data_IF_295941331774
#
_entry.id   IF_295941331774
#
_cell.length_a   1.000
_cell.length_b   1.000
_cell.length_c   1.000
_cell.angle_alpha   90.00
_cell.angle_beta   90.00
_cell.angle_gamma   90.00
#
_symmetry.space_group_name_H-M   'P 1'
#
loop_
_entity.id
_entity.type
_entity.pdbx_description
1 polymer ?
#
# COMPACT_ATOMS: atom_id res chain seq x y z
N UNK A 1 -17.77 60.25 -29.31
CA UNK A 1 -19.07 59.15 -29.63
C UNK A 1 -18.61 57.61 -29.45
N UNK A 2 -19.24 57.38 -28.46
CA UNK A 2 -18.64 56.00 -28.73
C UNK A 2 -20.04 54.96 -28.84
N UNK A 3 -20.18 53.97 -29.21
CA UNK A 3 -20.44 52.99 -30.00
C UNK A 3 -21.80 52.14 -28.68
N UNK A 4 -22.89 51.97 -29.50
CA UNK A 4 -23.74 51.12 -28.68
C UNK A 4 -23.64 50.02 -28.16
N UNK A 5 -22.76 49.08 -28.88
CA UNK A 5 -22.54 48.11 -28.45
C UNK A 5 -21.40 47.52 -26.82
N UNK A 6 -20.71 48.93 -26.71
CA UNK A 6 -19.56 48.68 -25.67
C UNK A 6 -20.79 49.07 -24.15
N UNK A 7 -21.45 49.38 -23.92
CA UNK A 7 -22.20 50.16 -22.65
C UNK A 7 -22.98 48.30 -22.18
N UNK A 8 -23.82 48.12 -22.74
CA UNK A 8 -24.17 46.46 -22.75
C UNK A 8 -23.97 45.92 -22.12
N UNK A 9 -22.32 45.32 -22.47
CA UNK A 9 -21.63 45.00 -21.87
C UNK A 9 -21.01 44.66 -20.79
N UNK A 10 -20.52 46.09 -20.42
CA UNK A 10 -20.15 46.57 -19.43
C UNK A 10 -21.52 46.78 -17.85
N UNK A 11 -22.45 46.91 -18.63
CA UNK A 11 -23.65 46.94 -17.74
C UNK A 11 -23.88 45.52 -17.18
N UNK A 12 -23.55 44.38 -18.17
CA UNK A 12 -24.15 42.55 -17.95
C UNK A 12 -22.71 42.33 -17.09
N UNK A 13 -21.32 42.82 -17.19
CA UNK A 13 -20.33 42.27 -16.05
C UNK A 13 -20.87 43.03 -14.91
N UNK A 14 -21.50 44.69 -14.36
CA UNK A 14 -21.30 44.98 -13.10
C UNK A 14 -22.80 44.26 -12.46
N UNK A 15 -23.83 43.62 -13.20
CA UNK A 15 -25.02 42.77 -12.88
C UNK A 15 -24.70 41.68 -12.54
N UNK A 16 -23.60 40.76 -12.96
CA UNK A 16 -23.11 39.55 -12.64
C UNK A 16 -22.33 40.17 -11.57
N UNK A 17 -21.39 40.42 -11.29
CA UNK A 17 -20.55 40.67 -10.12
C UNK A 17 -21.32 41.56 -8.65
N UNK A 18 -22.26 42.24 -9.17
CA UNK A 18 -23.46 42.36 -7.75
C UNK A 18 -23.96 41.25 -7.45
N UNK A 19 -23.98 40.58 -8.64
CA UNK A 19 -24.91 38.98 -7.85
C UNK A 19 -24.82 38.16 -7.45
N UNK A 20 -23.07 37.80 -7.50
CA UNK A 20 -22.06 37.24 -7.03
C UNK A 20 -21.96 37.86 -5.21
N UNK A 21 -22.18 39.09 -5.16
CA UNK A 21 -21.42 39.79 -4.01
C UNK A 21 -23.04 39.46 -2.81
N UNK A 22 -23.77 39.47 -3.43
CA UNK A 22 -25.13 39.23 -2.64
C UNK A 22 -24.93 37.43 -2.22
N UNK A 23 -24.71 37.08 -3.34
CA UNK A 23 -24.96 35.31 -2.94
C UNK A 23 -23.99 35.07 -1.81
N UNK A 24 -22.35 35.44 -1.76
CA UNK A 24 -21.66 35.36 -0.74
C UNK A 24 -22.01 36.33 0.39
N UNK A 25 -22.72 37.23 0.21
CA UNK A 25 -23.16 37.56 1.92
C UNK A 25 -24.26 37.04 2.47
N UNK A 26 -25.31 36.17 1.59
CA UNK A 26 -26.60 34.61 2.09
C UNK A 26 -25.96 33.82 2.87
N UNK A 27 -25.15 33.23 2.13
CA UNK A 27 -24.19 31.92 2.88
C UNK A 27 -23.46 32.34 4.13
N UNK A 28 -22.76 33.85 4.46
CA UNK A 28 -22.34 34.44 5.38
C UNK A 28 -23.31 34.31 6.91
N UNK A 29 -24.38 34.80 6.46
CA UNK A 29 -25.59 34.97 7.70
C UNK A 29 -26.22 33.45 8.14
N UNK A 30 -25.86 32.05 7.60
CA UNK A 30 -26.84 30.98 7.34
C UNK A 30 -25.51 30.25 8.87
N UNK A 31 -24.53 30.80 9.33
CA UNK A 31 -23.55 29.77 9.89
C UNK A 31 -23.19 30.58 11.60
N UNK A 32 -24.93 31.70 11.84
CA UNK A 32 -24.51 32.43 13.11
C UNK A 32 -25.64 32.22 14.19
N UNK A 33 -26.35 31.04 13.71
CA UNK A 33 -27.26 30.53 14.63
C UNK A 33 -27.55 29.43 15.17
N UNK A 34 -26.90 28.89 16.24
CA UNK A 34 -27.16 28.24 17.12
C UNK A 34 -25.99 28.00 17.92
N UNK A 35 -26.61 28.09 19.36
CA UNK A 35 -25.62 27.69 20.82
C UNK A 35 -25.38 29.05 21.57
N UNK A 36 -26.04 29.69 21.76
CA UNK A 36 -25.98 30.12 23.48
C UNK A 36 -27.51 30.23 24.93
N UNK A 37 -26.79 29.77 26.01
CA UNK A 37 -27.71 30.06 26.74
C UNK A 37 -28.48 28.73 27.66
N UNK A 38 -27.94 28.19 28.25
CA UNK A 38 -28.86 28.06 30.06
C UNK A 38 -27.91 27.37 31.11
N UNK A 39 -27.97 28.31 32.22
CA UNK A 39 -27.86 28.01 33.35
C UNK A 39 -27.55 26.89 34.19
N UNK A 40 -27.07 27.12 35.95
CA UNK A 40 -26.66 26.33 36.89
C UNK A 40 -27.97 26.32 37.83
N UNK A 41 -27.70 25.65 38.72
CA UNK A 41 -28.16 25.59 40.11
C UNK A 41 -27.68 23.66 40.52
N UNK A 42 -27.35 23.46 41.68
CA UNK A 42 -27.14 23.75 42.89
C UNK A 42 -26.69 21.97 43.17
N UNK A 43 -26.19 21.38 44.65
CA UNK A 43 -25.12 20.73 44.73
C UNK A 43 -25.71 19.43 45.25
N UNK A 44 -25.39 18.66 45.24
CA UNK A 44 -24.89 16.95 46.17
C UNK A 44 -23.75 16.28 46.37
N UNK A 45 -22.74 16.14 47.09
CA UNK A 45 -21.84 15.53 47.20
C UNK A 45 -21.65 14.04 46.91
N UNK A 46 -20.43 14.50 46.79
CA UNK A 46 -19.48 13.19 46.87
C UNK A 46 -19.27 11.71 46.54
N UNK A 47 -18.71 10.94 45.22
CA UNK A 47 -17.93 10.07 45.29
C UNK A 47 -16.62 9.59 44.05
N UNK A 48 -15.43 10.26 44.43
CA UNK A 48 -14.12 10.00 43.92
C UNK A 48 -14.29 8.78 42.84
N UNK A 49 -14.00 9.50 41.47
CA UNK A 49 -12.79 8.61 40.94
C UNK A 49 -12.10 9.30 40.09
N UNK A 50 -10.88 9.51 39.92
CA UNK A 50 -9.80 10.24 39.55
C UNK A 50 -9.07 9.78 38.47
N UNK A 51 -9.31 10.70 37.10
CA UNK A 51 -8.36 11.07 35.95
C UNK A 51 -6.79 9.78 35.85
N UNK A 52 -7.01 9.77 34.61
CA UNK A 52 -6.28 10.94 33.52
C UNK A 52 -5.91 9.63 32.32
N UNK A 53 -6.66 10.68 31.25
CA UNK A 53 -5.14 11.07 29.65
C UNK A 53 -4.23 10.02 29.37
N UNK A 54 -4.22 9.76 28.10
CA UNK A 54 -3.55 9.81 26.73
C UNK A 54 -2.49 8.60 26.81
N UNK A 55 -2.77 8.24 25.63
CA UNK A 55 -1.79 8.17 24.48
C UNK A 55 -2.28 6.86 23.42
N UNK A 56 -2.54 8.22 21.93
CA UNK A 56 -2.35 7.07 20.96
C UNK A 56 -1.45 6.36 21.06
N UNK A 57 -0.94 4.82 20.83
CA UNK A 57 0.35 4.01 20.33
C UNK A 57 -0.12 3.45 19.08
N UNK A 58 0.73 4.04 18.47
CA UNK A 58 1.29 3.12 17.09
C UNK A 58 0.48 2.04 17.01
N UNK A 59 -0.18 1.19 16.16
CA UNK A 59 -0.27 -0.02 15.66
C UNK A 59 1.09 -1.13 15.68
N UNK A 60 2.13 -1.18 16.50
CA UNK A 60 3.42 -1.95 16.54
C UNK A 60 2.61 -3.44 16.32
N UNK A 61 2.75 -4.42 15.10
CA UNK A 61 2.13 -5.44 14.73
C UNK A 61 2.52 -6.56 16.26
N UNK A 62 1.70 -6.68 17.17
CA UNK A 62 2.78 -7.93 17.89
C UNK A 62 3.35 -8.73 17.14
N UNK A 63 4.29 -9.03 17.45
CA UNK A 63 4.86 -10.53 16.99
C UNK A 63 4.26 -11.77 17.54
N UNK A 64 3.84 -12.26 16.74
CA UNK A 64 3.76 -13.55 17.21
C UNK A 64 4.50 -14.56 16.89
N UNK A 65 5.30 -14.39 17.99
CA UNK A 65 6.64 -15.66 18.18
C UNK A 65 5.35 -16.99 18.15
N UNK A 66 5.45 -17.61 17.28
CA UNK A 66 4.76 -19.30 17.19
C UNK A 66 5.96 -19.50 18.66
N UNK A 67 5.08 -19.99 19.63
CA UNK A 67 5.83 -20.60 20.96
C UNK A 67 5.70 -21.88 20.96
N UNK A 68 7.00 -22.27 20.62
CA UNK A 68 6.75 -23.90 20.79
C UNK A 68 5.58 -24.79 21.22
N UNK A 69 5.14 -25.23 20.29
CA UNK A 69 4.28 -26.50 20.73
C UNK A 69 4.83 -27.89 21.45
N UNK A 70 4.50 -27.39 23.04
CA UNK A 70 4.92 -28.25 23.93
C UNK A 70 4.65 -29.45 24.28
N UNK A 71 5.19 -30.33 23.31
CA UNK A 71 5.19 -32.14 23.02
C UNK A 71 5.50 -32.08 24.38
N UNK A 72 4.30 -33.09 24.95
CA UNK A 72 4.07 -33.59 26.49
C UNK A 72 4.63 -34.87 26.03
N UNK A 73 5.46 -35.54 26.54
CA UNK A 73 5.73 -36.95 26.30
C UNK A 73 5.52 -37.65 27.56
N UNK A 74 4.11 -38.69 27.42
CA UNK A 74 4.02 -39.18 27.99
C UNK A 74 4.75 -40.47 28.49
N UNK A 75 5.56 -40.43 29.69
CA UNK A 75 6.58 -41.68 30.35
C UNK A 75 5.70 -42.48 31.27
N UNK A 76 5.06 -43.94 30.07
CA UNK A 76 4.17 -45.18 30.78
C UNK A 76 5.53 -45.37 31.79
N UNK A 77 5.13 -45.38 32.58
CA UNK A 77 6.09 -46.07 33.72
C UNK A 77 5.55 -48.08 33.08
N UNK A 78 6.26 -48.86 32.54
CA UNK A 78 6.69 -50.04 32.97
C UNK A 78 7.34 -50.30 33.95
N UNK A 79 7.37 -51.74 35.02
CA UNK A 79 7.80 -51.71 35.72
C UNK A 79 9.10 -52.63 34.93
N UNK A 80 10.35 -53.03 35.40
CA UNK A 80 11.04 -53.58 36.12
C UNK A 80 11.97 -55.08 35.23
N UNK A 81 12.87 -54.62 34.44
CA UNK A 81 13.87 -55.90 34.08
C UNK A 81 14.65 -55.20 32.97
N UNK A 82 15.54 -54.97 33.22
CA UNK A 82 17.10 -54.79 32.67
C UNK A 82 17.64 -53.62 31.54
N UNK A 83 18.64 -52.52 31.90
CA UNK A 83 18.55 -51.69 30.67
C UNK A 83 19.88 -51.96 29.73
N UNK A 84 18.93 -52.61 29.37
CA UNK A 84 20.44 -52.66 27.97
C UNK A 84 19.72 -51.12 27.06
N UNK A 85 20.34 -50.20 27.40
CA UNK A 85 20.11 -48.75 26.32
C UNK A 85 20.29 -48.78 25.53
N UNK A 86 19.44 -48.82 24.40
CA UNK A 86 18.90 -49.16 23.37
C UNK A 86 19.48 -47.67 22.91
N UNK A 87 20.59 -47.21 22.28
CA UNK A 87 21.51 -45.64 22.44
C UNK A 87 21.02 -45.31 20.97
N UNK A 88 20.56 -46.44 19.86
CA UNK A 88 19.93 -46.39 18.70
C UNK A 88 18.38 -45.09 18.41
N UNK A 89 17.51 -45.39 19.66
CA UNK A 89 16.15 -45.04 19.83
C UNK A 89 16.28 -43.59 20.27
N UNK A 90 17.47 -43.12 21.57
CA UNK A 90 17.71 -41.55 21.37
C UNK A 90 18.18 -40.99 20.77
N UNK A 91 19.31 -42.08 19.81
CA UNK A 91 19.89 -40.97 18.82
C UNK A 91 19.08 -40.53 17.65
N UNK A 92 17.98 -41.52 17.14
CA UNK A 92 16.65 -41.20 16.24
C UNK A 92 15.70 -40.80 16.23
N UNK A 93 15.50 -40.59 17.23
CA UNK A 93 14.46 -39.16 18.57
C UNK A 93 15.23 -38.07 18.25
N UNK A 94 16.57 -37.60 18.61
CA UNK A 94 17.52 -36.09 18.32
C UNK A 94 17.70 -36.06 17.07
N UNK A 95 17.49 -36.69 15.93
CA UNK A 95 17.88 -36.65 14.31
C UNK A 95 16.43 -36.08 13.95
N UNK A 96 15.59 -36.77 14.58
CA UNK A 96 14.18 -36.62 14.16
C UNK A 96 13.56 -35.06 14.36
N UNK A 97 14.29 -34.72 15.85
CA UNK A 97 13.70 -33.52 16.30
C UNK A 97 14.86 -32.50 15.56
N UNK A 98 16.03 -32.70 15.22
CA UNK A 98 16.76 -31.53 14.75
C UNK A 98 16.08 -31.65 13.41
N UNK A 99 15.92 -32.41 12.54
CA UNK A 99 15.06 -32.46 11.01
C UNK A 99 13.81 -32.11 11.25
N UNK A 100 12.66 -31.23 12.27
CA UNK A 100 12.15 -31.08 12.31
C UNK A 100 11.92 -29.20 12.49
N UNK A 101 13.02 -29.24 12.60
CA UNK A 101 13.43 -27.45 12.85
C UNK A 101 13.65 -26.51 11.85
N UNK A 102 13.66 -27.13 10.60
CA UNK A 102 13.16 -26.07 9.91
C UNK A 102 11.93 -25.38 9.47
N UNK A 103 11.73 -24.83 10.52
CA UNK A 103 10.74 -23.87 10.33
C UNK A 103 11.07 -23.36 8.90
N UNK A 104 10.37 -22.89 8.38
CA UNK A 104 10.33 -22.01 7.13
C UNK A 104 9.67 -20.99 7.60
N UNK A 105 11.01 -20.06 7.68
CA UNK A 105 11.30 -18.84 8.08
C UNK A 105 10.44 -17.98 7.11
N UNK A 106 9.58 -17.45 7.25
CA UNK A 106 8.33 -16.37 6.63
C UNK A 106 9.45 -15.39 6.01
N UNK A 107 9.86 -15.57 4.80
CA UNK A 107 10.47 -14.43 4.29
C UNK A 107 9.88 -13.17 4.44
N UNK A 108 10.94 -12.32 4.36
CA UNK A 108 10.11 -10.66 4.42
C UNK A 108 9.34 -10.60 3.01
N UNK A 109 8.50 -9.99 3.22
CA UNK A 109 8.02 -9.48 2.01
C UNK A 109 8.75 -8.82 0.93
N UNK A 110 9.12 -8.59 -0.30
CA UNK A 110 9.92 -7.55 -0.92
C UNK A 110 9.21 -6.32 -0.94
N UNK A 111 9.88 -5.05 -0.67
CA UNK A 111 9.05 -3.85 -0.67
C UNK A 111 9.11 -3.12 -2.32
N UNK A 112 8.20 -3.02 -2.45
CA UNK A 112 8.00 -2.53 -4.17
C UNK A 112 7.24 -1.11 -3.98
N UNK A 113 7.91 -0.16 -4.39
CA UNK A 113 7.27 1.03 -4.85
C UNK A 113 7.18 1.74 -6.19
N UNK A 114 6.52 1.92 -6.50
CA UNK A 114 5.84 2.75 -7.97
C UNK A 114 5.30 4.05 -7.84
N UNK A 115 6.13 5.19 -8.39
CA UNK A 115 6.02 6.62 -8.45
C UNK A 115 4.93 6.89 -10.25
N UNK A 116 4.32 6.66 -10.70
CA UNK A 116 3.40 6.98 -11.49
C UNK A 116 2.22 8.13 -11.51
N UNK A 117 1.98 8.43 -12.68
CA UNK A 117 0.70 9.49 -12.59
C UNK A 117 -0.99 9.00 -13.05
N UNK A 118 -1.74 9.67 -12.58
CA UNK A 118 -3.52 9.26 -12.90
C UNK A 118 -3.42 9.37 -14.70
N UNK A 119 -2.78 9.82 -15.16
CA UNK A 119 -3.26 10.43 -16.66
C UNK A 119 -2.31 10.05 -17.65
N UNK A 120 -0.69 9.90 -17.62
CA UNK A 120 0.22 9.36 -17.99
C UNK A 120 0.28 7.98 -18.76
N UNK A 121 0.01 7.66 -19.90
CA UNK A 121 -0.30 6.59 -20.53
C UNK A 121 0.35 5.11 -19.95
N UNK A 122 2.05 5.43 -19.85
CA UNK A 122 3.04 4.16 -19.85
C UNK A 122 2.64 3.79 -18.35
N UNK A 123 2.15 5.04 -17.51
CA UNK A 123 1.83 4.49 -15.88
C UNK A 123 0.62 3.85 -15.78
N UNK A 124 -0.37 4.26 -16.95
CA UNK A 124 -1.75 3.39 -16.56
C UNK A 124 -1.59 1.85 -17.70
N UNK A 125 -0.33 1.77 -18.59
CA UNK A 125 -0.37 0.58 -19.53
C UNK A 125 0.30 -0.14 -18.45
N UNK A 126 1.09 0.43 -17.35
CA UNK A 126 2.20 -0.87 -16.30
C UNK A 126 1.23 -1.06 -15.29
N UNK A 127 0.35 -0.52 -14.88
CA UNK A 127 -0.41 -0.47 -13.66
C UNK A 127 -1.80 -1.93 -14.37
N UNK A 128 -2.13 -1.67 -15.16
CA UNK A 128 -3.03 -2.41 -15.50
C UNK A 128 -2.46 -4.10 -16.15
N UNK A 129 -1.49 -3.82 -16.83
CA UNK A 129 -0.84 -4.91 -18.15
C UNK A 129 0.23 -5.48 -16.72
N UNK A 130 1.08 -5.34 -16.01
CA UNK A 130 1.99 -5.56 -15.48
C UNK A 130 1.71 -5.93 -13.80
N UNK A 131 1.43 -4.63 -13.24
CA UNK A 131 1.50 -4.82 -11.53
C UNK A 131 -0.31 -5.42 -11.02
N UNK A 132 -1.12 -4.90 -11.31
CA UNK A 132 -2.42 -5.42 -11.01
C UNK A 132 -2.48 -6.62 -11.31
N UNK A 133 -2.37 -7.32 -12.46
CA UNK A 133 -2.74 -8.62 -12.74
C UNK A 133 -1.61 -9.79 -12.04
N UNK A 134 -0.52 -9.45 -11.93
CA UNK A 134 1.06 -9.51 -10.42
C UNK A 134 -0.09 -9.77 -9.21
N UNK A 135 -0.22 -8.85 -8.96
CA UNK A 135 -0.90 -8.42 -7.57
C UNK A 135 -2.70 -9.04 -7.45
N UNK A 136 -2.71 -9.60 -8.28
CA UNK A 136 -4.09 -10.52 -7.65
C UNK A 136 -3.97 -12.17 -7.95
N UNK A 137 -2.61 -12.10 -8.15
CA UNK A 137 -2.50 -13.80 -8.04
C UNK A 137 -2.03 -13.57 -6.03
N UNK A 138 -2.48 -14.42 -4.75
CA UNK A 138 -2.29 -14.10 -3.95
C UNK A 138 -0.85 -15.19 -3.47
N UNK A 139 -0.42 -16.16 -3.92
CA UNK A 139 0.64 -16.68 -4.03
C UNK A 139 1.99 -15.47 -4.36
N UNK A 140 1.65 -14.34 -5.04
CA UNK A 140 2.30 -13.54 -5.10
C UNK A 140 2.50 -12.12 -4.84
N UNK A 141 1.28 -11.63 -4.69
CA UNK A 141 0.91 -10.96 -3.41
C UNK A 141 1.46 -10.99 -2.08
N UNK A 142 1.10 -12.04 -1.81
CA UNK A 142 1.63 -12.14 0.14
C UNK A 142 3.01 -11.63 0.14
N UNK A 143 3.47 -12.08 -1.09
CA UNK A 143 5.23 -11.61 -1.02
C UNK A 143 5.85 -10.30 -1.53
N UNK A 144 4.96 -9.56 -1.05
CA UNK A 144 4.91 -8.03 -1.45
C UNK A 144 4.21 -6.81 -0.42
N UNK A 145 5.39 -6.00 0.09
CA UNK A 145 5.06 -4.81 0.70
C UNK A 145 5.15 -3.65 -0.23
N UNK A 146 3.56 -3.54 -1.22
CA UNK A 146 3.35 -2.66 -1.85
C UNK A 146 2.95 -1.02 -1.54
N UNK A 147 3.81 -0.02 -1.69
CA UNK A 147 3.81 1.52 -2.28
C UNK A 147 3.68 1.47 -3.27
N UNK A 148 2.59 2.93 -3.42
CA UNK A 148 1.64 3.22 -4.71
C UNK A 148 1.98 4.32 -4.32
N UNK A 149 2.58 5.85 -5.18
CA UNK A 149 2.77 7.01 -5.28
C UNK A 149 2.33 7.57 -6.35
N UNK A 150 1.17 7.94 -6.38
CA UNK A 150 0.20 8.88 -7.35
C UNK A 150 0.55 10.00 -7.06
N UNK A 151 1.62 10.61 -8.23
CA UNK A 151 2.17 12.00 -8.42
C UNK A 151 3.12 12.28 -9.16
N UNK A 152 4.12 11.31 -9.29
CA UNK A 152 5.11 11.20 -10.69
C UNK A 152 6.07 12.73 -10.96
N UNK A 153 5.67 13.11 -12.25
CA UNK A 153 6.34 14.47 -12.23
C UNK A 153 6.23 15.73 -12.06
N UNK A 154 4.64 15.36 -11.22
CA UNK A 154 3.87 16.80 -10.31
C UNK A 154 4.84 17.98 -9.47
N UNK A 155 4.83 19.27 -10.14
CA UNK A 155 5.35 20.53 -8.88
C UNK A 155 4.47 20.47 -7.98
N UNK A 156 4.66 20.68 -6.35
CA UNK A 156 4.12 21.58 -5.36
C UNK A 156 4.95 22.68 -4.89
N UNK A 157 3.68 23.53 -4.76
CA UNK A 157 4.31 24.84 -3.87
C UNK A 157 3.74 25.13 -2.72
N UNK A 158 3.59 24.96 -1.71
CA UNK A 158 3.52 25.45 -0.54
C UNK A 158 2.84 27.35 -0.22
N UNK A 159 1.59 27.86 -0.18
CA UNK A 159 1.13 28.77 -0.41
C UNK A 159 1.52 29.65 1.10
N UNK A 160 1.46 31.04 0.82
CA UNK A 160 1.57 31.96 1.80
C UNK A 160 0.73 31.84 2.78
N UNK A 161 -0.57 31.37 1.92
CA UNK A 161 -1.96 31.43 3.24
C UNK A 161 -1.74 30.21 3.95
N UNK A 162 -1.07 28.60 3.24
CA UNK A 162 -0.55 27.56 4.39
C UNK A 162 -1.35 26.95 3.04
N UNK A 163 -2.06 27.39 2.01
CA UNK A 163 -2.77 25.61 0.85
C UNK A 163 -1.48 25.08 0.39
N UNK A 164 -1.81 24.24 -0.82
CA UNK A 164 -0.64 23.38 -1.64
C UNK A 164 -1.06 23.87 -2.98
N UNK A 165 -0.30 24.69 -4.19
CA UNK A 165 -0.57 24.01 -5.02
C UNK A 165 0.32 23.19 -6.16
N UNK A 166 -0.05 23.07 -6.66
CA UNK A 166 0.15 21.46 -7.79
C UNK A 166 0.12 21.88 -9.39
N UNK A 167 1.30 21.45 -10.08
CA UNK A 167 1.56 21.95 -11.78
C UNK A 167 1.82 20.03 -11.87
N UNK A 168 0.74 19.64 -12.42
CA UNK A 168 0.63 18.18 -12.95
C UNK A 168 0.97 18.47 -14.27
N UNK A 169 1.57 17.29 -14.67
CA UNK A 169 2.29 17.09 -16.33
C UNK A 169 0.89 16.86 -17.47
N UNK A 170 0.19 16.43 -16.94
CA UNK A 170 -1.42 16.79 -18.16
C UNK A 170 -2.41 17.09 -17.79
N UNK A 171 -2.09 18.12 -16.64
CA UNK A 171 -3.09 19.48 -15.81
C UNK A 171 -3.82 18.99 -15.02
N UNK A 172 -4.92 19.89 -14.48
CA UNK A 172 -5.26 19.78 -13.35
C UNK A 172 -6.07 18.65 -13.11
N UNK A 173 -6.88 18.07 -14.07
CA UNK A 173 -7.51 16.49 -14.37
C UNK A 173 -6.75 15.44 -13.62
N UNK A 174 -5.43 15.64 -14.01
CA UNK A 174 -4.29 14.46 -13.32
C UNK A 174 -4.04 14.97 -11.83
N UNK A 175 -3.84 16.08 -11.61
CA UNK A 175 -3.79 16.73 -10.47
C UNK A 175 -5.02 16.05 -9.37
N UNK A 176 -6.57 16.31 -9.40
CA UNK A 176 -7.16 15.81 -9.11
C UNK A 176 -7.19 13.98 -8.79
N UNK A 177 -6.98 13.79 -10.40
CA UNK A 177 -7.09 11.85 -10.51
C UNK A 177 -5.71 11.28 -9.33
N UNK A 178 -4.50 12.28 -9.32
CA UNK A 178 -3.86 11.60 -8.63
C UNK A 178 -3.85 11.80 -6.64
N UNK A 179 -5.07 13.25 -6.37
CA UNK A 179 -5.91 13.26 -5.34
C UNK A 179 -6.55 12.26 -4.88
N UNK A 180 -7.66 11.95 -6.14
CA UNK A 180 -8.23 10.62 -5.68
C UNK A 180 -7.96 9.56 -5.26
N UNK A 181 -6.59 9.23 -6.22
CA UNK A 181 -6.16 7.62 -5.96
C UNK A 181 -5.00 8.03 -4.63
N UNK A 182 -4.34 8.89 -4.15
CA UNK A 182 -4.33 8.97 -2.86
C UNK A 182 -4.88 9.07 -1.45
N UNK A 183 -6.41 9.82 -1.87
CA UNK A 183 -7.56 9.55 -0.89
C UNK A 183 -7.48 7.89 -0.88
N UNK A 184 -7.80 7.38 -1.92
CA UNK A 184 -8.46 5.93 -1.49
C UNK A 184 -7.30 5.39 -1.52
N UNK A 185 -5.80 5.58 -1.44
CA UNK A 185 -5.16 4.60 -0.81
C UNK A 185 -4.61 4.88 0.61
N UNK A 186 -5.22 5.94 1.70
CA UNK A 186 -5.73 6.55 2.67
C UNK A 186 -6.77 5.61 3.62
N UNK A 187 -7.86 5.98 2.96
CA UNK A 187 -9.05 5.42 3.70
C UNK A 187 -9.38 3.87 3.38
N UNK A 188 -8.91 3.32 2.03
CA UNK A 188 -9.54 1.51 1.87
C UNK A 188 -8.13 1.05 2.55
N UNK A 189 -8.54 0.31 3.46
CA UNK A 189 -7.49 -0.41 4.22
C UNK A 189 -8.05 -2.09 3.33
N UNK A 190 -8.50 -2.59 2.54
CA UNK A 190 -8.34 -3.83 1.79
C UNK A 190 -7.55 -3.62 0.69
N UNK A 191 -6.10 -4.20 0.53
CA UNK A 191 -5.75 -4.25 -0.11
C UNK A 191 -6.27 -4.41 -1.78
N UNK A 192 -7.16 -5.20 -1.79
CA UNK A 192 -8.00 -6.05 -2.66
C UNK A 192 -9.17 -5.01 -3.33
N UNK A 193 -9.52 -4.18 -2.65
CA UNK A 193 -10.35 -2.86 -3.16
C UNK A 193 -9.88 -1.72 -3.52
N UNK A 194 -8.30 -1.81 -3.02
CA UNK A 194 -7.55 -0.35 -3.42
C UNK A 194 -6.57 -0.79 -4.61
N UNK A 195 -6.36 -2.05 -5.30
CA UNK A 195 -5.87 -2.32 -6.28
C UNK A 195 -7.05 -2.47 -7.33
N UNK A 196 -8.46 -3.28 -7.01
CA UNK A 196 -9.45 -2.94 -7.85
C UNK A 196 -10.37 -1.59 -8.54
N UNK A 197 -9.97 -0.54 -7.25
CA UNK A 197 -10.18 0.62 -7.41
C UNK A 197 -9.39 1.35 -8.67
N UNK A 198 -8.25 1.12 -8.10
CA UNK A 198 -6.76 1.80 -9.14
C UNK A 198 -7.16 1.12 -10.55
N UNK A 199 -7.05 0.09 -10.82
CA UNK A 199 -7.54 -0.78 -11.70
C UNK A 199 -8.43 0.11 -12.72
N UNK A 200 -9.78 0.07 -12.01
CA UNK A 200 -10.98 0.66 -12.79
C UNK A 200 -10.24 2.24 -13.37
N UNK A 201 -9.83 2.74 -12.17
CA UNK A 201 -9.96 4.43 -12.57
C UNK A 201 -8.84 4.45 -14.03
N UNK A 202 -7.52 4.02 -13.80
CA UNK A 202 -6.75 3.73 -14.62
C UNK A 202 -7.35 2.97 -16.13
N UNK A 203 -8.11 2.01 -16.10
CA UNK A 203 -8.43 1.41 -17.31
C UNK A 203 -9.62 2.22 -18.22
N UNK A 204 -10.34 2.94 -16.96
CA UNK A 204 -11.45 3.69 -17.74
C UNK A 204 -10.90 5.10 -18.26
N UNK A 205 -9.70 5.75 -17.94
CA UNK A 205 -9.06 6.82 -18.10
C UNK A 205 -8.04 6.12 -19.48
N UNK A 206 -7.26 5.23 -19.46
CA UNK A 206 -6.98 4.80 -20.86
C UNK A 206 -7.81 4.68 -21.94
N UNK A 207 -9.26 4.06 -21.64
CA UNK A 207 -10.24 3.51 -22.76
C UNK A 207 -10.99 5.24 -23.15
N UNK A 208 -11.31 6.07 -22.67
CA UNK A 208 -11.74 7.51 -22.83
C UNK A 208 -10.81 8.79 -22.25
N UNK A 209 -9.36 8.98 -22.95
CA UNK A 209 -8.48 9.97 -22.60
C UNK A 209 -9.28 11.22 -22.16
N UNK A 210 -10.46 11.62 -23.05
CA UNK A 210 -11.20 12.80 -22.86
C UNK A 210 -12.27 13.34 -21.45
N UNK A 211 -12.94 11.69 -21.03
CA UNK A 211 -13.15 11.53 -20.01
C UNK A 211 -13.30 12.59 -18.73
N UNK A 212 -14.00 12.71 -17.91
CA UNK A 212 -14.15 13.03 -16.51
C UNK A 212 -13.39 11.87 -15.48
N UNK A 213 -12.47 12.48 -14.59
CA UNK A 213 -12.25 11.51 -13.92
C UNK A 213 -13.44 10.69 -13.24
N UNK A 214 -13.30 8.88 -13.18
CA UNK A 214 -14.30 8.17 -13.39
C UNK A 214 -14.23 7.78 -11.82
N UNK A 215 -14.22 8.79 -11.02
CA UNK A 215 -14.52 8.77 -9.31
C UNK A 215 -15.26 7.96 -9.09
N UNK A 216 -16.74 8.36 -8.99
CA UNK A 216 -17.88 8.05 -9.01
C UNK A 216 -18.01 6.57 -9.79
N UNK A 217 -17.93 6.29 -10.94
CA UNK A 217 -18.76 5.28 -11.57
C UNK A 217 -17.38 3.90 -11.27
N UNK A 218 -16.20 4.08 -10.75
CA UNK A 218 -15.40 3.05 -10.63
C UNK A 218 -15.68 2.59 -9.30
N UNK A 219 -16.23 3.91 -8.45
CA UNK A 219 -16.87 3.38 -6.66
C UNK A 219 -17.66 2.31 -6.81
N UNK A 220 -18.80 3.18 -7.73
CA UNK A 220 -20.06 2.44 -7.65
C UNK A 220 -20.13 0.74 -8.13
N UNK A 221 -18.89 0.84 -9.23
CA UNK A 221 -18.69 -0.66 -10.29
C UNK A 221 -18.20 -1.73 -9.24
N UNK A 222 -17.34 -1.53 -8.24
CA UNK A 222 -16.88 -2.49 -7.25
C UNK A 222 -17.69 -2.13 -6.47
N UNK A 223 -18.41 -1.41 -5.56
CA UNK A 223 -18.81 -1.45 -4.46
C UNK A 223 -18.37 -0.66 -3.27
N UNK A 224 -17.14 0.17 -3.44
CA UNK A 224 -16.88 0.80 -2.58
C UNK A 224 -17.73 1.56 -1.52
N UNK A 225 -17.45 1.15 -0.30
CA UNK A 225 -18.53 2.01 0.93
C UNK A 225 -18.15 3.12 0.94
N UNK A 226 -16.53 3.39 0.73
CA UNK A 226 -15.92 5.28 1.29
C UNK A 226 -16.31 5.79 0.09
N UNK A 227 -16.73 5.86 -0.63
CA UNK A 227 -16.97 6.67 -2.28
C UNK A 227 -17.31 8.06 -1.98
N UNK A 228 -18.07 8.20 -0.79
CA UNK A 228 -18.25 9.95 -0.12
C UNK A 228 -16.98 10.13 -0.22
N UNK A 229 -16.45 9.37 1.08
CA UNK A 229 -15.10 9.99 1.56
C UNK A 229 -14.27 10.40 0.91
N UNK A 230 -14.22 9.17 -0.32
CA UNK A 230 -13.20 9.33 -1.07
C UNK A 230 -13.04 10.43 -2.34
N UNK A 231 -14.31 10.91 -2.95
CA UNK A 231 -14.72 12.01 -3.08
C UNK A 231 -14.56 13.55 -2.44
N UNK A 232 -15.10 13.30 -1.53
CA UNK A 232 -14.97 14.58 -0.46
C UNK A 232 -13.35 14.88 0.25
N UNK A 233 -12.76 13.84 0.42
CA UNK A 233 -11.52 14.05 0.43
C UNK A 233 -10.40 14.80 -0.61
N UNK A 234 -10.90 14.16 -1.38
CA UNK A 234 -9.97 14.83 -2.89
C UNK A 234 -10.33 15.67 -3.74
N UNK A 235 -11.39 16.58 -2.73
CA UNK A 235 -12.25 17.78 -3.04
C UNK A 235 -11.70 18.71 -1.62
N UNK A 236 -11.06 18.01 -0.99
CA UNK A 236 -10.62 19.00 0.42
C UNK A 236 -9.22 19.29 0.80
N UNK A 237 -8.15 20.10 1.26
CA UNK A 237 -7.26 20.19 1.77
C UNK A 237 -6.45 19.00 2.62
N UNK A 238 -7.46 17.82 2.40
CA UNK A 238 -6.73 16.50 3.22
C UNK A 238 -6.24 16.27 1.96
N UNK A 239 -7.12 16.10 0.60
CA UNK A 239 -6.57 15.98 -0.52
C UNK A 239 -5.40 16.06 -1.13
N UNK A 240 -5.29 17.31 -0.96
CA UNK A 240 -3.89 18.60 -1.00
C UNK A 240 -2.89 18.18 -0.14
N UNK A 241 -2.81 17.55 0.99
CA UNK A 241 -2.19 17.34 2.19
C UNK A 241 -1.38 16.01 1.50
N UNK A 242 -2.47 14.89 0.98
CA UNK A 242 -2.10 14.23 0.49
C UNK A 242 -1.04 13.68 -0.31
N UNK A 243 -1.52 14.49 -1.59
CA UNK A 243 -0.77 14.64 -2.82
C UNK A 243 0.59 15.24 -2.50
N UNK A 244 0.30 16.12 -1.51
CA UNK A 244 1.51 16.85 -1.39
C UNK A 244 2.66 15.92 -0.39
N UNK A 245 2.06 14.94 0.59
CA UNK A 245 2.75 13.63 0.95
C UNK A 245 3.33 12.67 -0.06
N UNK A 246 2.83 12.71 -1.19
CA UNK A 246 3.42 11.71 -2.10
C UNK A 246 4.36 12.56 -2.85
N UNK A 247 4.46 13.77 -3.07
CA UNK A 247 5.40 14.56 -3.56
C UNK A 247 6.50 14.77 -2.65
N UNK A 248 6.72 15.08 -1.55
CA UNK A 248 7.65 14.14 -0.52
C UNK A 248 8.13 13.22 -0.75
N UNK A 249 7.33 12.04 -1.07
CA UNK A 249 7.75 10.94 -1.12
C UNK A 249 8.92 10.68 -2.65
N UNK A 250 8.49 11.29 -2.79
CA UNK A 250 8.99 11.46 -4.93
C UNK A 250 9.70 12.05 -4.60
N UNK A 251 10.24 13.33 -4.43
CA UNK A 251 11.40 13.81 -4.05
C UNK A 251 12.47 13.46 -3.09
N UNK A 252 11.96 12.87 -2.07
CA UNK A 252 12.83 11.80 -0.55
C UNK A 252 13.38 11.45 -1.82
N UNK A 253 12.74 10.10 -2.51
CA UNK A 253 13.66 9.19 -3.57
C UNK A 253 14.16 9.66 -4.57
N UNK A 254 13.84 10.46 -5.27
CA UNK A 254 14.76 11.05 -6.74
C UNK A 254 13.86 12.39 -6.80
N UNK A 255 14.88 13.90 -6.29
CA UNK A 255 14.17 15.05 -6.52
C UNK A 255 14.08 15.82 -7.76
N UNK A 256 14.38 14.94 -8.92
CA UNK A 256 13.64 15.03 -10.11
C UNK A 256 13.29 13.51 -10.68
N UNK A 257 12.08 13.31 -10.66
CA UNK A 257 12.01 11.76 -11.33
C UNK A 257 12.20 12.43 -12.79
N UNK A 258 12.96 11.43 -13.50
CA UNK A 258 13.26 11.74 -14.86
C UNK A 258 11.92 10.53 -16.06
N UNK A 259 11.49 9.99 -15.49
CA UNK A 259 9.89 9.35 -15.93
C UNK A 259 9.08 8.52 -15.01
N UNK A 260 8.19 8.11 -15.52
CA UNK A 260 6.93 7.66 -15.05
C UNK A 260 6.41 6.70 -16.05
N UNK A 261 6.05 5.27 -15.76
CA UNK A 261 6.35 4.53 -14.00
C UNK A 261 7.72 4.51 -13.56
N UNK A 262 8.08 4.66 -12.04
CA UNK A 262 9.57 3.83 -11.80
C UNK A 262 8.77 3.27 -10.88
N UNK A 263 9.34 2.35 -10.98
CA UNK A 263 9.10 0.80 -10.09
C UNK A 263 10.64 0.50 -9.07
N UNK A 264 10.59 0.42 -8.24
CA UNK A 264 11.45 0.34 -7.23
C UNK A 264 11.48 -0.74 -6.39
N UNK A 265 12.54 -1.52 -6.29
CA UNK A 265 12.59 -2.86 -5.67
C UNK A 265 13.34 -2.98 -4.70
N UNK A 266 13.19 -3.11 -3.04
CA UNK A 266 13.87 -3.42 -1.85
C UNK A 266 14.51 -1.14 -2.00
N UNK A 267 13.62 -0.52 -2.00
CA UNK A 267 14.24 0.75 -1.76
C UNK A 267 15.36 0.87 -2.77
N UNK A 268 15.59 0.63 -3.48
CA UNK A 268 16.98 0.66 -4.28
C UNK A 268 17.13 0.92 -5.73
N UNK A 269 16.77 1.86 -6.50
CA UNK A 269 16.62 1.93 -8.04
C UNK A 269 17.86 1.13 -8.57
N UNK A 270 17.03 0.20 -9.52
CA UNK A 270 17.99 -0.11 -10.57
C UNK A 270 17.33 0.05 -12.04
N UNK A 271 18.54 0.72 -13.19
CA UNK A 271 17.66 0.70 -14.18
C UNK A 271 17.82 -0.10 -15.23
N UNK A 272 17.91 -1.34 -15.04
CA UNK A 272 17.85 -2.62 -15.83
C UNK A 272 16.72 -3.49 -15.36
N UNK A 273 16.21 -3.36 -14.17
CA UNK A 273 15.13 -4.05 -13.37
C UNK A 273 13.81 -3.04 -13.87
N UNK A 274 14.12 -1.75 -13.54
CA UNK A 274 13.09 -0.73 -14.24
C UNK A 274 12.33 -1.02 -15.01
N UNK A 275 13.92 -0.65 -16.31
CA UNK A 275 13.21 -1.14 -17.59
C UNK A 275 12.78 -2.75 -18.21
N UNK A 276 12.98 -3.36 -17.22
CA UNK A 276 12.51 -4.89 -17.62
C UNK A 276 10.90 -5.14 -16.39
N UNK A 277 10.75 -4.47 -15.55
CA UNK A 277 9.39 -3.89 -15.30
C UNK A 277 8.23 -3.45 -15.51
N UNK A 278 8.97 -2.85 -17.18
CA UNK A 278 8.15 -2.39 -17.46
C UNK A 278 7.09 -3.28 -18.54
N UNK A 279 7.29 -4.30 -19.11
CA UNK A 279 7.28 -5.52 -19.42
C UNK A 279 7.59 -6.91 -19.24
N UNK A 280 8.31 -7.05 -17.45
CA UNK A 280 8.06 -8.22 -17.10
C UNK A 280 7.63 -7.95 -15.45
N UNK A 281 7.06 -7.17 -14.61
CA UNK A 281 7.07 -6.93 -13.31
C UNK A 281 6.91 -8.41 -12.94
N UNK A 282 6.29 -9.14 -13.26
CA UNK A 282 6.23 -10.64 -11.71
C UNK A 282 7.98 -11.10 -12.38
N UNK A 283 8.41 -11.28 -13.71
CA UNK A 283 9.93 -11.73 -13.39
C UNK A 283 11.34 -10.80 -12.73
N UNK A 284 10.83 -9.88 -12.78
CA UNK A 284 11.48 -8.77 -12.15
C UNK A 284 11.42 -8.99 -10.57
N UNK A 285 10.02 -9.04 -10.09
CA UNK A 285 9.73 -9.66 -8.81
C UNK A 285 10.09 -10.81 -8.11
N UNK A 286 9.84 -11.81 -9.02
CA UNK A 286 10.43 -13.22 -8.31
C UNK A 286 11.92 -12.80 -8.67
N UNK A 287 12.77 -12.34 -9.20
CA UNK A 287 14.51 -12.51 -8.47
C UNK A 287 14.63 -12.20 -7.37
N UNK A 288 13.65 -11.18 -6.19
CA UNK A 288 13.55 -10.33 -4.67
C UNK A 288 12.91 -11.55 -3.94
N UNK A 289 11.68 -12.28 -4.61
CA UNK A 289 11.35 -13.29 -3.66
C UNK A 289 12.40 -14.29 -3.30
N UNK A 290 12.71 -14.83 -1.76
CA UNK A 290 13.49 -15.25 -0.98
C UNK A 290 13.13 -16.86 -1.55
N UNK A 291 13.41 -17.80 -1.08
CA UNK A 291 13.29 -19.18 -1.50
C UNK A 291 12.51 -19.91 0.59
N UNK A 292 11.63 -20.68 -0.14
CA UNK A 292 11.11 -21.37 -1.36
C UNK A 292 10.31 -20.44 -1.86
N UNK A 293 10.58 -20.24 -3.32
CA UNK A 293 9.85 -19.25 -4.27
C UNK A 293 8.86 -19.64 -4.77
N UNK A 294 7.20 -19.02 -4.81
CA UNK A 294 6.23 -19.75 -5.59
C UNK A 294 6.29 -20.15 -7.15
N UNK A 295 5.52 -21.17 -7.02
CA UNK A 295 5.26 -21.88 -8.35
C UNK A 295 4.97 -20.71 -9.66
N UNK A 296 4.56 -19.74 -9.65
CA UNK A 296 4.25 -18.52 -10.22
C UNK A 296 5.26 -17.80 -10.73
N UNK A 297 6.57 -18.39 -9.86
CA UNK A 297 8.25 -17.64 -10.23
C UNK A 297 8.70 -19.15 -10.84
N UNK A 298 8.45 -20.09 -11.34
CA UNK A 298 9.26 -21.15 -11.90
C UNK A 298 8.76 -20.87 -13.50
N UNK A 299 10.25 -20.95 -14.35
CA UNK A 299 10.06 -20.43 -15.52
C UNK A 299 10.97 -18.90 -15.56
N UNK A 300 11.87 -18.19 -14.15
CA UNK A 300 12.36 -17.18 -14.72
C UNK A 300 13.75 -17.31 -14.09
N UNK A 301 13.66 -18.47 -14.12
CA UNK A 301 15.47 -19.20 -13.36
C UNK A 301 16.51 -19.04 -14.27
N UNK A 302 17.41 -17.98 -13.85
CA UNK A 302 18.49 -18.10 -12.85
C UNK A 302 18.91 -19.54 -12.43
N UNK A 303 19.88 -20.14 -12.47
CA UNK A 303 20.32 -21.28 -11.99
C UNK A 303 19.85 -21.45 -10.82
N UNK A 304 19.50 -22.70 -10.57
CA UNK A 304 18.97 -23.47 -9.18
C UNK A 304 20.38 -24.33 -9.12
N UNK A 305 20.87 -23.81 -7.80
CA UNK A 305 22.02 -24.12 -7.17
C UNK A 305 21.56 -25.55 -6.80
N UNK A 306 21.82 -26.55 -7.29
CA UNK A 306 21.48 -27.74 -6.97
C UNK A 306 21.94 -28.28 -5.00
N UNK A 307 21.61 -28.06 -4.36
CA UNK A 307 22.01 -28.01 -3.05
C UNK A 307 22.74 -29.57 -2.94
N UNK A 308 23.69 -29.47 -2.69
CA UNK A 308 24.83 -30.90 -2.24
C UNK A 308 24.49 -31.52 -1.27
N UNK A 309 23.50 -31.68 -0.60
CA UNK A 309 23.62 -32.24 0.50
C UNK A 309 22.57 -33.73 0.09
N UNK A 310 22.72 -34.17 -1.09
CA UNK A 310 22.55 -35.99 -1.47
C UNK A 310 23.75 -36.75 -1.08
N UNK A 311 24.89 -35.84 -1.10
CA UNK A 311 26.23 -36.59 -1.29
C UNK A 311 26.91 -37.02 0.26
N UNK A 312 26.16 -36.46 1.12
CA UNK A 312 26.70 -36.52 2.82
C UNK A 312 26.18 -37.74 3.11
N UNK A 313 25.08 -38.30 2.71
CA UNK A 313 24.04 -39.85 3.02
C UNK A 313 24.86 -40.63 2.35
N UNK A 314 25.34 -40.94 1.43
CA UNK A 314 26.17 -41.70 0.63
C UNK A 314 27.06 -41.98 1.35
N UNK A 315 28.18 -40.96 1.73
CA UNK A 315 29.86 -41.24 2.40
C UNK A 315 29.29 -41.50 4.27
N UNK A 316 28.53 -40.92 4.93
CA UNK A 316 27.75 -42.07 6.14
C UNK A 316 27.39 -42.88 5.83
N UNK A 317 26.60 -43.97 4.71
CA UNK A 317 26.22 -45.22 4.89
C UNK A 317 28.04 -45.97 4.35
N UNK A 318 28.68 -45.46 3.57
CA UNK A 318 29.70 -46.39 2.93
C UNK A 318 30.94 -46.66 4.38
N UNK A 319 31.45 -45.76 5.52
CA UNK A 319 31.65 -45.58 6.29
C UNK A 319 31.31 -46.57 7.75
N UNK A 320 30.21 -46.81 7.56
CA UNK A 320 29.07 -47.79 8.49
C UNK A 320 29.38 -49.39 7.76
N UNK A 321 29.44 -49.90 6.89
CA UNK A 321 29.75 -50.89 6.15
C UNK A 321 31.01 -51.54 6.55
N UNK A 322 32.04 -50.79 6.87
CA UNK A 322 32.97 -51.02 7.14
C UNK A 322 33.95 -51.34 8.44
N UNK A 323 32.86 -51.55 9.21
CA UNK A 323 33.12 -51.50 10.71
C UNK A 323 32.38 -52.96 10.86
N UNK A 324 31.58 -53.34 10.10
CA UNK A 324 30.62 -54.67 10.34
C UNK A 324 31.14 -55.58 9.73
N UNK A 325 32.53 -55.75 8.44
CA UNK A 325 32.78 -57.03 7.90
C UNK A 325 34.27 -56.58 8.07
#
# INVERSE_FOLDING_TARGET
MTTPCSRTAQQAFQQASSQQQQQAQAVSRQSACQFVSSRRLGPSVVRLNRDRSGCCQSASTRRRTCSSASVLILIHRGHSSSPSLDMSAFVGCLVAVLACSSLAQAADPVPVTVYYESLCPDSIKFYINQLYPTMENANLSMNVELQLVPYGKSTQEKLENGTWAFQCHHGERECYGNKVQACALNLLTSKNERLQYLNCLLKTMLDNRGAVYPTNECANQINIAEKADIIDCANSTKGDELLAAMGNKTQLFMAKLTSVPTVVFNNKFDANDQKQAQTNFKGVLCKYISDPKPAECAGTSGAASISTSLFVIFATISLFFSQYF
#
